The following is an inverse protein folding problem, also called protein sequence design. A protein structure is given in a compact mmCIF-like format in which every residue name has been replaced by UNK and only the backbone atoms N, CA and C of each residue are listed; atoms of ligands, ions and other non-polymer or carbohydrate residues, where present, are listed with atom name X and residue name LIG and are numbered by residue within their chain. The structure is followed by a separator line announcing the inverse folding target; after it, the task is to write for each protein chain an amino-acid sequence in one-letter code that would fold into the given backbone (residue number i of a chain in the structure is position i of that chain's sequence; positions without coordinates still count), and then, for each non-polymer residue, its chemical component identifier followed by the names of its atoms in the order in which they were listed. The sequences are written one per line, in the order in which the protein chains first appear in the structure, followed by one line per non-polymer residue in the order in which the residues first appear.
data_IF_333433429627
#
_entry.id   IF_333433429627
#
_cell.length_a   1.000
_cell.length_b   1.000
_cell.length_c   1.000
_cell.angle_alpha   90.00
_cell.angle_beta   90.00
_cell.angle_gamma   90.00
#
_symmetry.space_group_name_H-M   'P 1'
#
loop_
_entity.id
_entity.type
_entity.pdbx_description
1 polymer ?
#
# COMPACT_ATOMS: atom_id res chain seq x y z
N UNK A 1 -27.91 12.80 -3.99
CA UNK A 1 -26.89 13.21 -3.36
C UNK A 1 -27.27 14.43 -4.45
N UNK A 2 -26.97 16.18 -4.21
CA UNK A 2 -27.21 16.70 -5.53
C UNK A 2 -25.70 16.68 -5.85
N UNK A 3 -25.56 17.38 -7.29
CA UNK A 3 -24.44 17.32 -7.99
C UNK A 3 -23.52 18.44 -6.97
N UNK A 4 -24.08 19.75 -6.22
CA UNK A 4 -23.74 20.83 -5.35
C UNK A 4 -23.46 20.32 -4.31
N UNK A 5 -23.51 19.27 -3.53
CA UNK A 5 -23.08 18.64 -2.59
C UNK A 5 -21.85 17.78 -2.81
N UNK A 6 -21.63 17.25 -4.20
CA UNK A 6 -20.29 16.37 -4.11
C UNK A 6 -19.50 17.63 -4.97
N UNK A 7 -19.79 18.85 -4.84
CA UNK A 7 -18.41 19.75 -5.49
C UNK A 7 -18.08 20.93 -4.18
N UNK A 8 -18.69 20.82 -3.63
CA UNK A 8 -18.87 21.38 -2.16
C UNK A 8 -17.38 20.34 -1.15
N UNK A 9 -17.88 19.26 -0.55
CA UNK A 9 -17.44 17.60 -0.30
C UNK A 9 -15.65 17.52 -1.17
N UNK A 10 -15.60 17.53 -2.25
CA UNK A 10 -14.60 17.73 -3.00
C UNK A 10 -13.60 19.07 -2.96
N UNK A 11 -14.41 20.27 -2.75
CA UNK A 11 -13.43 21.72 -2.08
C UNK A 11 -12.83 21.34 -1.04
N UNK A 12 -13.66 21.02 -0.01
CA UNK A 12 -13.06 20.64 1.45
C UNK A 12 -11.76 19.78 1.13
N UNK A 13 -12.33 17.82 0.69
CA UNK A 13 -11.12 17.64 0.54
C UNK A 13 -10.07 17.57 -0.35
N UNK A 14 -9.86 18.42 -1.03
CA UNK A 14 -8.55 19.47 -1.84
C UNK A 14 -7.86 20.56 -0.45
N UNK A 15 -8.59 21.35 -0.05
CA UNK A 15 -8.09 22.05 1.14
C UNK A 15 -7.19 21.18 1.79
N UNK A 16 -8.43 20.10 2.56
CA UNK A 16 -7.56 19.32 3.13
C UNK A 16 -5.98 18.71 2.94
N UNK A 17 -6.00 17.98 1.63
CA UNK A 17 -4.61 17.59 1.13
C UNK A 17 -3.64 18.92 1.19
N UNK A 18 -4.31 20.36 0.63
CA UNK A 18 -3.11 21.41 0.51
C UNK A 18 -2.65 21.52 1.91
N UNK A 19 -3.69 21.94 2.76
CA UNK A 19 -3.22 21.61 4.21
C UNK A 19 -1.84 20.51 4.92
N UNK A 20 -2.16 19.68 4.45
CA UNK A 20 -1.51 18.45 4.60
C UNK A 20 0.21 18.42 4.06
N UNK A 21 0.35 18.97 2.48
CA UNK A 21 1.30 19.09 1.54
C UNK A 21 1.80 20.29 2.49
N UNK A 22 1.06 22.01 2.79
CA UNK A 22 2.14 22.90 2.85
C UNK A 22 2.66 22.70 4.34
N UNK A 23 2.09 21.35 4.96
CA UNK A 23 2.87 21.28 6.21
C UNK A 23 3.88 20.51 5.68
N UNK A 24 4.21 19.35 5.01
CA UNK A 24 4.98 18.81 4.63
C UNK A 24 6.32 19.34 4.04
N UNK A 25 6.01 20.30 3.51
CA UNK A 25 6.47 21.30 2.59
C UNK A 25 7.59 22.22 4.02
N UNK A 26 7.01 22.83 4.80
CA UNK A 26 7.61 23.27 5.69
C UNK A 26 8.49 22.11 6.65
N UNK A 27 8.34 21.27 6.53
CA UNK A 27 9.47 19.96 7.08
C UNK A 27 11.02 19.76 6.04
N UNK A 28 10.51 20.03 4.85
CA UNK A 28 11.34 19.73 3.89
C UNK A 28 12.78 20.85 4.10
N UNK A 29 14.18 20.23 4.42
CA UNK A 29 15.33 20.76 4.05
C UNK A 29 15.67 21.30 2.58
N UNK A 30 16.26 22.09 2.70
CA UNK A 30 16.70 22.99 1.01
C UNK A 30 17.16 21.44 -0.11
N UNK A 31 17.76 19.97 0.64
CA UNK A 31 18.77 19.39 -0.24
C UNK A 31 17.84 18.04 0.00
N UNK A 32 16.36 18.86 -0.38
CA UNK A 32 15.39 17.44 -0.45
C UNK A 32 14.91 16.51 0.62
N UNK A 33 16.09 16.71 1.98
CA UNK A 33 15.25 15.63 3.24
C UNK A 33 14.36 16.53 3.80
N UNK A 34 13.71 15.47 4.52
CA UNK A 34 12.62 15.42 5.60
C UNK A 34 13.27 14.50 6.92
N UNK A 35 13.33 15.20 7.81
CA UNK A 35 13.41 14.67 9.20
C UNK A 35 14.70 14.33 9.91
N UNK A 36 14.91 13.61 10.70
CA UNK A 36 16.42 13.49 11.43
C UNK A 36 16.39 12.52 10.75
N UNK A 37 17.52 12.41 9.50
CA UNK A 37 17.42 10.70 8.71
C UNK A 37 18.28 9.48 8.98
N UNK A 38 18.91 9.69 10.01
CA UNK A 38 19.44 9.45 10.63
C UNK A 38 19.02 8.34 11.68
N UNK A 39 17.33 8.92 12.41
CA UNK A 39 16.74 8.31 13.41
C UNK A 39 15.52 6.83 12.33
N UNK A 40 15.31 7.35 11.62
CA UNK A 40 14.35 6.07 10.92
C UNK A 40 13.76 6.65 9.21
N UNK A 41 13.11 5.81 8.78
CA UNK A 41 12.71 6.49 7.44
C UNK A 41 11.66 7.14 7.28
N UNK A 42 11.98 8.39 6.50
CA UNK A 42 11.12 9.44 6.28
C UNK A 42 10.67 9.82 4.86
N UNK A 43 11.05 8.94 3.72
CA UNK A 43 10.75 9.34 2.69
C UNK A 43 10.01 8.06 1.71
N UNK A 44 9.67 7.26 1.90
CA UNK A 44 9.29 6.56 1.17
C UNK A 44 8.06 6.25 0.02
N UNK A 45 7.37 7.26 0.91
CA UNK A 45 5.65 8.31 0.39
C UNK A 45 6.13 9.44 -0.05
N UNK A 46 6.97 10.25 0.64
CA UNK A 46 6.88 11.34 0.13
C UNK A 46 7.26 11.59 -0.95
N UNK A 47 7.83 10.97 -2.32
CA UNK A 47 8.19 11.48 -3.54
C UNK A 47 6.39 11.60 -4.04
N UNK A 48 5.58 10.28 -3.70
CA UNK A 48 4.58 9.99 -4.14
C UNK A 48 3.52 11.01 -4.21
N UNK A 49 3.24 11.37 -2.37
CA UNK A 49 2.45 12.50 -1.47
C UNK A 49 2.76 13.79 -2.94
N UNK A 50 4.05 14.31 -2.57
CA UNK A 50 4.16 15.28 -3.19
C UNK A 50 4.41 15.56 -5.07
N UNK A 51 4.16 14.13 -6.03
CA UNK A 51 3.96 14.06 -7.54
C UNK A 51 1.87 14.17 -7.20
N UNK A 52 1.26 13.66 -6.55
CA UNK A 52 0.06 13.42 -6.61
C UNK A 52 -0.62 14.90 -6.09
N UNK A 53 0.12 15.73 -5.68
CA UNK A 53 -0.62 16.79 -5.15
C UNK A 53 0.59 18.15 -6.40
N UNK A 54 1.01 17.94 -6.93
CA UNK A 54 1.67 18.51 -8.90
C UNK A 54 2.68 19.20 -7.95
N UNK A 55 3.35 19.26 -6.55
CA UNK A 55 4.90 19.31 -6.04
C UNK A 55 5.89 18.96 -6.69
N UNK A 56 6.13 18.96 -7.91
CA UNK A 56 7.10 18.71 -9.08
C UNK A 56 8.44 18.85 -8.39
N UNK A 57 8.64 20.07 -8.15
CA UNK A 57 10.33 20.35 -7.93
C UNK A 57 10.42 19.84 -6.22
N UNK A 58 9.82 20.22 -5.39
CA UNK A 58 9.70 18.98 -4.41
C UNK A 58 9.83 17.56 -4.33
N UNK A 59 9.16 16.82 -5.30
CA UNK A 59 9.45 15.74 -5.23
C UNK A 59 10.48 14.91 -5.88
N UNK A 60 11.18 16.01 -7.45
CA UNK A 60 12.13 15.80 -7.47
C UNK A 60 13.25 15.82 -6.65
N UNK A 61 13.31 16.56 -5.64
CA UNK A 61 14.48 16.87 -4.74
C UNK A 61 14.77 16.32 -3.54
N UNK A 62 13.45 15.25 -3.22
CA UNK A 62 13.29 14.01 -2.23
C UNK A 62 13.86 12.74 -3.18
N UNK A 63 13.70 13.03 -4.57
CA UNK A 63 14.21 12.17 -5.13
C UNK A 63 15.78 12.03 -5.41
N UNK A 64 15.93 13.12 -5.27
CA UNK A 64 17.74 13.46 -5.87
C UNK A 64 18.43 12.97 -4.63
N UNK A 65 17.64 13.13 -3.21
CA UNK A 65 18.60 13.05 -2.09
C UNK A 65 18.35 11.29 -1.46
N UNK A 66 16.89 10.69 -2.02
CA UNK A 66 16.98 9.09 -2.18
C UNK A 66 17.87 8.63 -2.85
N UNK A 67 18.51 8.93 -3.89
CA UNK A 67 19.10 8.45 -4.91
C UNK A 67 20.79 9.13 -4.15
N UNK A 68 20.96 10.04 -3.80
CA UNK A 68 22.40 10.31 -3.47
C UNK A 68 22.54 9.68 -2.54
N UNK A 69 21.99 9.28 -0.78
CA UNK A 69 21.71 8.92 0.53
C UNK A 69 21.53 7.79 0.25
N UNK A 70 20.90 6.59 -0.41
CA UNK A 70 19.77 5.55 0.16
C UNK A 70 19.88 4.54 -1.27
N UNK A 71 20.54 4.81 -2.31
CA UNK A 71 20.19 3.94 -3.37
C UNK A 71 22.09 3.80 -3.43
N UNK A 72 21.90 2.14 -3.45
CA UNK A 72 23.45 1.70 -4.06
C UNK A 72 23.44 1.51 -4.90
N UNK A 73 24.53 0.98 -5.80
CA UNK A 73 24.96 1.05 -7.13
C UNK A 73 23.67 -0.02 -7.54
N UNK A 74 23.78 -1.11 -6.66
CA UNK A 74 22.93 -2.51 -7.34
C UNK A 74 21.61 -2.41 -7.51
N UNK A 75 21.24 -0.44 -6.96
CA UNK A 75 19.67 -0.32 -7.49
C UNK A 75 19.03 -0.33 -5.64
N UNK A 76 19.55 -1.35 -4.93
CA UNK A 76 18.92 -1.68 -3.60
C UNK A 76 18.99 -0.29 -2.81
N UNK A 77 17.96 0.05 -1.74
CA UNK A 77 17.80 0.67 -0.91
C UNK A 77 17.81 0.41 0.70
N UNK A 78 18.95 0.93 0.86
CA UNK A 78 19.82 0.25 1.79
C UNK A 78 20.64 1.14 2.62
N UNK A 79 21.01 2.63 2.36
CA UNK A 79 21.96 4.02 2.53
C UNK A 79 21.32 4.50 4.15
N UNK A 80 21.30 5.51 4.44
CA UNK A 80 22.58 6.17 5.98
C UNK A 80 20.68 6.37 6.59
N UNK A 81 19.41 6.03 5.71
CA UNK A 81 17.96 6.32 7.00
C UNK A 81 18.05 4.68 7.34
N UNK A 82 17.84 4.15 8.64
CA UNK A 82 17.15 3.25 9.32
C UNK A 82 16.11 3.00 8.88
N UNK A 83 16.04 1.40 8.44
CA UNK A 83 14.56 0.71 7.85
C UNK A 83 13.84 0.54 8.82
N UNK A 84 14.06 0.43 10.20
CA UNK A 84 13.54 -0.05 11.56
C UNK A 84 12.56 -1.62 10.75
N UNK A 85 11.48 -1.71 11.36
CA UNK A 85 10.71 -2.22 11.26
C UNK A 85 10.47 -2.85 9.46
N UNK A 86 10.85 -2.24 8.49
CA UNK A 86 10.85 -2.36 7.29
C UNK A 86 12.05 -3.55 7.09
N UNK A 87 12.84 -3.34 7.98
CA UNK A 87 14.43 -4.30 7.58
C UNK A 87 13.56 -5.59 8.05
N UNK A 88 12.64 -5.49 9.33
CA UNK A 88 12.73 -7.11 10.53
C UNK A 88 11.34 -7.39 9.57
N UNK A 89 10.31 -6.82 8.37
CA UNK A 89 9.04 -7.45 8.54
C UNK A 89 8.56 -6.91 7.10
N UNK A 90 8.53 -5.96 6.68
CA UNK A 90 8.26 -5.21 5.83
C UNK A 90 9.08 -4.43 4.29
N UNK A 91 10.07 -5.51 4.39
CA UNK A 91 11.18 -4.89 3.83
C UNK A 91 11.22 -4.05 2.21
N UNK A 92 9.97 -5.11 1.16
CA UNK A 92 9.68 -4.84 0.05
C UNK A 92 9.11 -3.35 -0.15
N UNK A 93 8.32 -3.09 1.36
CA UNK A 93 6.95 -2.23 0.60
C UNK A 93 7.82 -0.49 0.78
N UNK A 94 8.87 -0.03 1.42
CA UNK A 94 9.36 1.02 1.37
C UNK A 94 9.15 1.35 -0.04
N UNK A 95 10.59 0.35 -0.76
CA UNK A 95 10.88 0.44 -1.93
C UNK A 95 10.16 0.68 -3.31
N UNK A 96 8.82 -0.54 -2.99
CA UNK A 96 7.83 -0.44 -3.88
C UNK A 96 6.80 1.67 -3.95
N UNK A 97 6.97 1.98 -3.08
CA UNK A 97 6.00 3.23 -2.48
C UNK A 97 6.82 3.89 -2.79
N UNK A 98 8.31 4.00 -3.14
CA UNK A 98 9.18 5.06 -3.52
C UNK A 98 8.86 4.99 -5.05
N UNK A 99 9.27 3.65 -5.34
CA UNK A 99 8.97 3.84 -7.16
C UNK A 99 7.74 3.98 -7.73
N UNK A 100 6.62 3.96 -7.21
CA UNK A 100 5.31 4.71 -7.38
C UNK A 100 6.11 6.28 -7.56
N UNK A 101 6.32 6.92 -6.87
CA UNK A 101 6.83 8.09 -6.96
C UNK A 101 7.46 8.45 -7.81
N UNK A 102 8.66 7.96 -7.84
CA UNK A 102 9.82 7.92 -8.90
C UNK A 102 9.02 7.60 -10.29
N UNK A 103 8.10 7.06 -10.70
CA UNK A 103 7.54 7.14 -12.01
C UNK A 103 6.45 8.04 -12.26
N UNK A 104 6.06 8.61 -11.57
CA UNK A 104 5.18 9.99 -11.72
C UNK A 104 6.09 11.27 -11.97
N UNK A 105 6.87 10.60 -11.62
CA UNK A 105 8.02 11.97 -11.94
C UNK A 105 8.92 11.50 -13.08
N UNK A 106 9.07 10.38 -13.80
CA UNK A 106 9.56 10.02 -14.53
C UNK A 106 11.14 9.73 -14.24
N UNK A 107 11.36 9.45 -13.08
CA UNK A 107 12.96 9.54 -12.61
C UNK A 107 13.06 8.27 -12.83
N UNK A 108 13.48 8.31 -14.09
CA UNK A 108 13.82 6.44 -14.75
C UNK A 108 15.27 6.11 -14.26
N UNK A 109 16.38 7.09 -13.59
CA UNK A 109 17.40 6.95 -13.01
C UNK A 109 17.22 6.30 -11.25
N UNK A 110 16.27 6.28 -10.93
CA UNK A 110 15.58 5.45 -9.69
C UNK A 110 14.67 4.20 -9.93
N UNK A 111 14.16 4.49 -11.14
CA UNK A 111 13.45 3.26 -11.14
C UNK A 111 14.06 1.99 -11.42
N UNK A 112 14.37 2.36 -12.84
CA UNK A 112 15.20 1.10 -13.82
C UNK A 112 16.31 0.13 -12.49
N UNK A 113 17.25 1.08 -11.83
CA UNK A 113 17.94 0.28 -10.60
C UNK A 113 17.26 -0.46 -9.58
N UNK A 114 15.81 0.33 -8.85
CA UNK A 114 15.16 -0.21 -8.14
C UNK A 114 14.58 -1.44 -8.63
N UNK A 115 14.04 -1.32 -9.93
CA UNK A 115 13.34 -2.78 -10.59
C UNK A 115 13.63 -4.02 -10.20
N UNK A 116 14.88 -4.28 -10.64
CA UNK A 116 15.60 -5.51 -10.21
C UNK A 116 15.59 -5.99 -8.48
N UNK A 117 16.10 -4.67 -7.87
CA UNK A 117 15.91 -4.98 -6.31
C UNK A 117 14.52 -5.62 -5.71
N UNK A 118 13.76 -4.71 -6.37
CA UNK A 118 11.96 -4.99 -6.03
C UNK A 118 11.34 -6.60 -6.45
N UNK A 119 12.19 -6.48 -7.65
CA UNK A 119 11.10 -8.45 -8.17
C UNK A 119 11.95 -9.20 -7.11
N UNK A 120 13.31 -9.23 -6.78
CA UNK A 120 14.07 -9.98 -6.04
C UNK A 120 13.28 -10.24 -4.92
N UNK A 121 11.82 -9.79 -4.45
CA UNK A 121 11.34 -9.84 -3.16
C UNK A 121 10.10 -11.11 -3.64
N UNK A 122 9.80 -11.27 -4.60
CA UNK A 122 8.63 -11.84 -5.41
C UNK A 122 8.91 -13.49 -5.04
N UNK A 123 8.33 -14.28 -4.54
CA UNK A 123 8.70 -16.08 -4.54
C UNK A 123 8.29 -16.25 -5.86
N UNK A 124 8.67 -16.89 -6.78
CA UNK A 124 8.48 -17.10 -8.43
C UNK A 124 7.21 -18.22 -8.10
N UNK A 125 7.34 -19.14 -6.86
CA UNK A 125 6.60 -20.29 -6.92
C UNK A 125 5.39 -19.73 -6.65
N UNK A 126 5.24 -18.75 -5.17
CA UNK A 126 3.67 -18.70 -4.96
C UNK A 126 3.05 -16.83 -5.10
N UNK A 127 3.89 -16.11 -5.83
CA UNK A 127 3.70 -15.42 -6.67
C UNK A 127 3.78 -14.49 -5.08
N UNK A 128 3.65 -14.37 -4.19
CA UNK A 128 3.84 -13.56 -2.35
C UNK A 128 5.14 -12.78 -2.19
N UNK A 129 5.18 -11.73 -1.91
CA UNK A 129 6.58 -11.32 -1.37
C UNK A 129 6.78 -11.28 -0.10
N UNK A 130 8.15 -11.58 0.52
CA UNK A 130 8.30 -11.86 1.49
C UNK A 130 8.82 -10.81 2.29
N UNK A 131 8.31 -11.01 3.56
CA UNK A 131 8.41 -9.97 4.63
C UNK A 131 9.98 -9.09 5.03
N UNK A 132 10.80 -10.29 5.19
CA UNK A 132 12.44 -10.27 5.16
C UNK A 132 13.14 -10.40 4.86
N UNK A 133 14.29 -10.17 3.97
CA UNK A 133 15.56 -10.46 3.45
C UNK A 133 16.23 -11.69 4.07
N UNK A 134 15.90 -11.77 5.21
CA UNK A 134 16.48 -13.04 6.30
C UNK A 134 16.04 -14.61 5.84
N UNK A 135 14.82 -14.59 5.59
CA UNK A 135 14.20 -15.62 4.91
C UNK A 135 13.51 -15.44 3.84
N UNK A 136 14.02 -15.95 3.15
CA UNK A 136 13.34 -15.75 1.34
C UNK A 136 13.39 -17.18 1.22
N UNK A 137 13.17 -18.34 1.86
CA UNK A 137 13.10 -19.63 1.45
C UNK A 137 11.48 -20.37 1.48
N UNK A 138 11.03 -21.60 1.53
CA UNK A 138 9.60 -22.31 1.53
C UNK A 138 8.99 -21.43 3.01
N UNK A 139 9.98 -21.24 4.18
CA UNK A 139 9.33 -21.30 5.00
C UNK A 139 9.49 -19.59 5.40
N UNK A 140 10.11 -18.75 4.25
CA UNK A 140 9.91 -17.32 4.91
C UNK A 140 8.45 -16.85 4.35
N UNK A 141 7.58 -15.87 5.40
CA UNK A 141 6.71 -15.67 5.33
C UNK A 141 6.46 -14.66 4.58
N UNK A 142 5.56 -14.56 3.85
CA UNK A 142 4.47 -13.71 2.83
C UNK A 142 3.81 -13.26 3.35
N UNK A 143 3.34 -11.79 3.11
CA UNK A 143 2.55 -10.70 4.28
C UNK A 143 1.46 -10.41 2.45
N UNK A 144 0.15 -10.14 2.83
CA UNK A 144 -0.43 -9.48 2.36
C UNK A 144 -0.63 -7.44 1.75
N UNK A 145 0.21 -6.99 2.62
CA UNK A 145 -0.17 -5.57 2.40
C UNK A 145 1.10 -5.16 1.18
N UNK A 146 2.38 -6.03 1.66
CA UNK A 146 3.45 -5.88 1.03
C UNK A 146 3.54 -6.56 -0.55
N UNK A 147 2.41 -7.45 -0.75
CA UNK A 147 2.17 -7.94 -1.74
C UNK A 147 1.54 -7.11 -2.70
N UNK A 148 0.38 -6.45 -2.25
CA UNK A 148 -0.50 -5.16 -2.87
C UNK A 148 0.24 -4.45 -3.30
N UNK A 149 1.01 -3.66 -2.41
CA UNK A 149 1.71 -2.57 -2.86
C UNK A 149 3.15 -2.76 -4.19
N UNK A 150 3.31 -4.10 -3.75
CA UNK A 150 4.37 -4.63 -4.35
C UNK A 150 3.50 -4.54 -6.26
N UNK A 151 2.18 -5.34 -6.17
CA UNK A 151 1.48 -5.91 -7.52
C UNK A 151 1.54 -4.55 -7.97
N UNK A 152 0.52 -3.14 -7.44
CA UNK A 152 0.61 -1.88 -7.93
C UNK A 152 1.67 -1.76 -8.46
N UNK A 153 2.90 -1.61 -8.11
CA UNK A 153 4.20 -0.90 -8.21
C UNK A 153 4.53 -1.64 -9.65
N UNK A 154 4.28 -3.11 -10.02
CA UNK A 154 4.60 -3.66 -11.14
C UNK A 154 3.46 -3.38 -12.04
N UNK A 155 2.44 -3.57 -11.91
CA UNK A 155 1.35 -2.93 -12.93
C UNK A 155 2.05 -0.81 -13.46
N UNK A 156 2.43 -0.38 -12.41
CA UNK A 156 2.91 0.61 -12.99
C UNK A 156 4.50 0.95 -14.40
N UNK A 157 4.88 -0.01 -13.90
CA UNK A 157 6.20 -0.41 -14.66
C UNK A 157 5.96 -1.60 -15.66
N UNK A 158 4.79 -1.99 -16.47
CA UNK A 158 4.29 -3.11 -17.20
C UNK A 158 5.11 -4.37 -17.00
N UNK A 159 5.45 -4.44 -15.72
CA UNK A 159 5.58 -6.27 -15.03
C UNK A 159 4.14 -6.94 -14.69
N UNK A 160 3.27 -7.10 -16.03
CA UNK A 160 2.01 -7.71 -15.56
C UNK A 160 1.90 -8.90 -15.40
N UNK A 161 3.08 -9.64 -15.33
CA UNK A 161 3.20 -10.88 -15.11
C UNK A 161 3.48 -11.49 -13.87
N UNK A 162 4.23 -10.63 -13.08
CA UNK A 162 4.71 -10.23 -11.73
C UNK A 162 3.32 -9.80 -11.33
N UNK A 163 2.52 -9.23 -11.20
CA UNK A 163 1.45 -8.63 -10.56
C UNK A 163 0.47 -9.48 -10.44
N UNK A 164 0.28 -10.37 -11.91
CA UNK A 164 -0.64 -11.37 -11.82
C UNK A 164 -0.31 -12.10 -10.96
N UNK A 165 0.85 -12.80 -11.14
CA UNK A 165 1.16 -13.70 -10.04
C UNK A 165 0.98 -12.83 -8.35
N UNK A 166 0.99 -12.26 -7.90
CA UNK A 166 1.01 -11.54 -6.61
C UNK A 166 -0.60 -11.68 -6.71
N UNK A 167 -1.37 -11.62 -7.69
CA UNK A 167 -2.75 -11.15 -8.06
C UNK A 167 -3.53 -13.11 -7.18
N UNK A 168 -2.71 -13.78 -8.31
CA UNK A 168 -2.88 -15.45 -7.90
C UNK A 168 -2.42 -15.61 -6.51
N UNK A 169 -1.77 -15.17 -6.08
CA UNK A 169 -1.06 -15.49 -4.32
C UNK A 169 -2.54 -14.65 -3.55
N UNK A 170 -2.69 -13.72 -3.49
CA UNK A 170 -3.69 -13.11 -3.28
C UNK A 170 -5.51 -13.72 -3.15
N UNK A 171 -5.49 -14.64 -4.55
CA UNK A 171 -6.77 -15.17 -4.42
C UNK A 171 -6.55 -16.76 -3.83
N UNK A 172 -5.37 -17.24 -3.48
CA UNK A 172 -4.54 -18.64 -2.89
C UNK A 172 -5.12 -17.96 -0.92
N UNK A 173 -4.71 -16.97 -0.74
CA UNK A 173 -4.65 -16.36 0.99
C UNK A 173 -6.18 -16.11 0.70
N UNK A 174 -7.24 -15.56 0.12
CA UNK A 174 -8.54 -15.73 0.41
C UNK A 174 -9.22 -16.84 0.44
N UNK A 175 -9.07 -17.65 -0.93
CA UNK A 175 -9.51 -19.12 -0.87
C UNK A 175 -9.53 -19.88 0.53
N UNK A 176 -8.21 -19.88 1.15
CA UNK A 176 -7.48 -20.50 2.23
C UNK A 176 -8.00 -20.08 3.58
N UNK A 177 -9.04 -18.82 3.58
CA UNK A 177 -9.36 -18.26 4.84
C UNK A 177 -10.64 -19.45 5.77
N UNK A 178 -10.31 -19.87 7.08
CA UNK A 178 -11.15 -20.34 7.61
C UNK A 178 -12.95 -20.43 7.95
N UNK A 179 -12.83 -18.69 7.60
CA UNK A 179 -14.21 -17.62 7.76
C UNK A 179 -13.40 -16.22 7.83
N UNK A 180 -13.71 -15.13 7.02
CA UNK A 180 -13.88 -14.04 6.57
C UNK A 180 -14.86 -13.44 7.45
N UNK A 181 -15.92 -13.90 8.19
CA UNK A 181 -16.74 -13.38 8.44
C UNK A 181 -16.29 -12.52 9.50
N UNK A 182 -15.65 -12.99 10.36
CA UNK A 182 -15.32 -12.62 11.74
C UNK A 182 -13.25 -12.08 11.66
N UNK A 183 -12.78 -12.23 10.85
CA UNK A 183 -11.07 -12.26 10.88
C UNK A 183 -10.80 -12.40 9.29
N UNK A 184 -9.38 -12.10 9.29
CA UNK A 184 -8.59 -12.26 7.92
C UNK A 184 -7.40 -12.55 8.09
N UNK A 185 -6.75 -13.54 8.12
CA UNK A 185 -5.56 -13.92 7.81
C UNK A 185 -4.82 -13.99 7.05
N UNK A 186 -3.77 -13.18 6.94
CA UNK A 186 -2.78 -11.73 6.26
C UNK A 186 -1.49 -12.22 5.84
N UNK A 187 -0.91 -13.84 6.48
CA UNK A 187 0.44 -14.38 6.23
C UNK A 187 0.54 -15.69 5.34
N UNK A 188 1.24 -15.82 4.94
CA UNK A 188 1.24 -16.64 3.94
C UNK A 188 2.64 -17.10 3.92
N UNK A 189 3.17 -18.52 4.19
CA UNK A 189 4.22 -19.71 3.71
C UNK A 189 4.17 -20.27 2.45
N UNK A 190 5.26 -20.60 1.78
CA UNK A 190 4.96 -21.71 0.50
C UNK A 190 5.12 -23.18 1.17
N UNK A 191 5.56 -23.50 2.51
CA UNK A 191 5.73 -24.72 3.31
C UNK A 191 4.34 -25.51 3.57
N UNK A 192 3.68 -24.29 4.62
CA UNK A 192 2.49 -24.30 5.50
C UNK A 192 1.25 -23.71 5.32
N UNK A 193 1.30 -22.86 3.81
CA UNK A 193 0.32 -22.11 3.77
C UNK A 193 -0.26 -20.83 4.24
N UNK A 194 -1.33 -20.66 4.66
CA UNK A 194 -2.18 -19.88 4.96
C UNK A 194 -1.95 -19.89 7.16
N UNK A 195 -1.16 -18.94 7.62
CA UNK A 195 -0.77 -18.73 8.95
C UNK A 195 -2.22 -18.91 9.81
N UNK A 196 -2.84 -19.77 10.04
CA UNK A 196 -3.41 -19.66 11.23
C UNK A 196 -3.41 -19.87 12.39
N UNK A 197 -2.61 -20.84 12.70
CA UNK A 197 -2.05 -20.80 14.25
C UNK A 197 -0.82 -19.80 14.65
N UNK A 198 -1.11 -18.70 15.14
CA UNK A 198 -0.16 -17.28 15.37
C UNK A 198 0.43 -17.32 16.69
N UNK A 199 1.32 -17.13 16.65
CA UNK A 199 2.47 -16.53 17.49
C UNK A 199 1.82 -15.62 18.66
N UNK A 200 1.35 -15.76 19.80
CA UNK A 200 1.51 -14.92 20.66
C UNK A 200 2.86 -14.34 21.45
N UNK A 201 2.52 -12.92 21.22
CA UNK A 201 1.57 -11.97 21.64
C UNK A 201 1.55 -11.36 20.10
N UNK A 202 2.01 -11.82 19.38
CA UNK A 202 2.48 -11.11 17.59
C UNK A 202 1.28 -11.14 16.96
N UNK A 203 -0.27 -11.87 17.16
CA UNK A 203 -1.49 -12.32 16.41
C UNK A 203 -2.17 -11.42 15.65
N UNK A 204 -1.97 -9.89 16.38
CA UNK A 204 -2.42 -8.50 15.40
C UNK A 204 -1.24 -8.55 14.54
N UNK A 205 -0.16 -9.19 13.61
CA UNK A 205 0.55 -8.89 12.64
C UNK A 205 0.36 -10.23 12.13
N UNK A 206 -0.89 -10.91 12.16
CA UNK A 206 -1.20 -11.82 11.68
C UNK A 206 -2.48 -12.15 10.98
N UNK A 207 -3.34 -11.60 11.98
CA UNK A 207 -4.54 -11.68 11.72
C UNK A 207 -5.68 -10.19 11.79
N UNK A 208 -6.16 -9.82 11.25
CA UNK A 208 -7.46 -8.46 11.67
C UNK A 208 -8.59 -8.95 11.47
N UNK A 209 -9.14 -8.94 12.80
CA UNK A 209 -10.10 -9.52 13.72
C UNK A 209 -10.87 -7.85 13.41
N UNK A 210 -11.99 -8.12 12.75
CA UNK A 210 -12.96 -7.52 13.14
C UNK A 210 -13.59 -6.14 13.92
N UNK A 211 -13.87 -6.69 15.04
CA UNK A 211 -14.11 -6.19 16.26
C UNK A 211 -13.14 -5.43 16.94
N UNK A 212 -11.62 -5.91 16.72
CA UNK A 212 -10.50 -5.19 17.74
C UNK A 212 -9.69 -4.05 17.12
N UNK A 213 -9.73 -3.05 18.29
CA UNK A 213 -8.96 -1.48 18.08
C UNK A 213 -7.22 -2.15 17.18
N UNK A 214 -7.40 -0.90 17.02
CA UNK A 214 -5.69 -1.19 16.35
C UNK A 214 -4.81 -2.49 15.59
N UNK A 215 -5.95 -3.15 14.91
CA UNK A 215 -5.50 -4.12 14.06
C UNK A 215 -5.05 -3.51 12.35
N UNK A 216 -4.65 -4.44 11.86
CA UNK A 216 -4.50 -4.75 10.60
C UNK A 216 -5.96 -4.20 9.37
N UNK A 217 -6.41 -3.24 9.80
CA UNK A 217 -7.66 -3.02 9.21
C UNK A 217 -7.76 -2.87 7.29
N UNK A 218 -6.71 -1.92 7.25
CA UNK A 218 -5.56 -1.70 5.57
C UNK A 218 -5.91 -2.80 5.18
N UNK A 219 -5.49 -4.02 5.53
CA UNK A 219 -5.49 -5.25 4.64
C UNK A 219 -6.38 -5.26 3.65
N UNK A 220 -7.94 -5.63 3.84
CA UNK A 220 -9.13 -5.70 2.91
C UNK A 220 -8.86 -4.56 1.79
N UNK A 221 -8.90 -2.98 2.29
CA UNK A 221 -8.85 -2.58 1.05
C UNK A 221 -7.30 -1.89 0.80
N UNK A 222 -6.38 -2.55 0.95
CA UNK A 222 -4.78 -2.35 -0.05
C UNK A 222 -5.30 -3.67 -1.11
N UNK A 223 -5.46 -4.91 -0.94
CA UNK A 223 -6.09 -5.70 -1.70
C UNK A 223 -7.07 -5.32 -2.82
N UNK A 224 -8.53 -4.82 -2.29
CA UNK A 224 -9.45 -4.00 -3.00
C UNK A 224 -8.79 -2.79 -3.94
N UNK A 225 -7.43 -2.47 -3.50
CA UNK A 225 -7.08 -1.01 -4.31
C UNK A 225 -5.85 -1.82 -5.71
N UNK A 226 -5.11 -3.38 -5.19
CA UNK A 226 -4.25 -3.56 -6.11
C UNK A 226 -5.06 -4.40 -7.06
N UNK A 227 -6.08 -5.04 -7.04
CA UNK A 227 -6.85 -6.20 -7.42
C UNK A 227 -8.02 -5.41 -8.90
N UNK A 228 -8.27 -3.87 -8.01
CA UNK A 228 -9.35 -3.04 -9.17
C UNK A 228 -7.97 -2.81 -10.14
N UNK A 229 -6.86 -2.08 -9.78
CA UNK A 229 -5.78 -1.93 -11.00
C UNK A 229 -5.52 -3.37 -11.53
N UNK A 230 -5.46 -4.42 -11.21
CA UNK A 230 -4.91 -5.42 -11.89
C UNK A 230 -6.17 -5.97 -12.86
N UNK A 231 -7.58 -5.68 -12.48
CA UNK A 231 -8.54 -5.69 -13.39
C UNK A 231 -8.61 -4.53 -14.31
N UNK A 232 -7.89 -3.10 -14.32
CA UNK A 232 -7.96 -2.20 -15.03
C UNK A 232 -6.67 -2.51 -16.26
N UNK A 233 -5.79 -2.99 -15.80
CA UNK A 233 -4.89 -3.39 -16.58
C UNK A 233 -4.55 -4.87 -17.35
N UNK A 234 -5.31 -5.49 -17.11
CA UNK A 234 -5.70 -7.06 -17.71
C UNK A 234 -7.13 -7.40 -18.13
N UNK A 235 -8.46 -7.07 -17.46
CA UNK A 235 -10.01 -6.53 -17.83
C UNK A 235 -10.21 -8.45 -17.39
N UNK A 236 -9.41 -8.91 -16.93
CA UNK A 236 -10.12 -10.57 -16.20
C UNK A 236 -10.76 -9.71 -14.98
N UNK A 237 -11.96 -10.55 -15.20
CA UNK A 237 -13.49 -10.16 -14.03
C UNK A 237 -12.77 -10.99 -12.75
N UNK A 238 -12.24 -11.75 -13.09
CA UNK A 238 -12.02 -12.30 -11.40
C UNK A 238 -11.09 -11.41 -10.68
N UNK A 239 -10.41 -10.56 -10.91
CA UNK A 239 -9.63 -9.87 -10.13
C UNK A 239 -10.97 -8.35 -9.66
N UNK A 240 -11.34 -8.21 -10.48
CA UNK A 240 -12.55 -7.51 -9.66
C UNK A 240 -13.83 -8.26 -8.59
N UNK A 241 -14.03 -9.38 -9.26
CA UNK A 241 -14.80 -10.03 -8.03
C UNK A 241 -13.76 -10.31 -6.78
N UNK A 242 -12.76 -10.71 -6.90
CA UNK A 242 -11.67 -11.13 -5.44
C UNK A 242 -11.69 -9.08 -5.41
N UNK A 243 -11.43 -8.09 -5.73
CA UNK A 243 -11.41 -6.85 -4.91
C UNK A 243 -12.84 -6.34 -4.22
N UNK A 244 -13.93 -6.86 -4.87
CA UNK A 244 -15.16 -6.77 -3.84
C UNK A 244 -15.26 -7.35 -2.95
N UNK A 245 -14.50 -8.94 -2.52
CA UNK A 245 -14.71 -9.55 -1.19
C UNK A 245 -13.86 -9.13 -0.34
N UNK A 246 -12.32 -8.54 -0.97
CA UNK A 246 -11.93 -8.06 0.01
C UNK A 246 -11.76 -7.08 0.59
N UNK A 247 -12.82 -5.88 0.15
CA UNK A 247 -13.09 -4.88 0.20
C UNK A 247 -14.19 -4.95 0.90
N UNK A 248 -15.56 -5.89 0.58
CA UNK A 248 -16.59 -6.03 1.49
C UNK A 248 -16.17 -6.58 3.13
N UNK A 249 -15.18 -7.17 3.40
CA UNK A 249 -13.91 -7.62 4.78
C UNK A 249 -14.01 -6.25 5.11
N UNK A 250 -13.46 -5.44 4.31
CA UNK A 250 -12.92 -4.13 5.01
C UNK A 250 -13.84 -3.28 5.05
N UNK A 251 -15.16 -3.15 4.64
CA UNK A 251 -16.42 -2.26 5.18
C UNK A 251 -17.10 -2.88 6.45
N UNK A 252 -16.95 -3.99 6.74
CA UNK A 252 -17.66 -4.81 7.77
C UNK A 252 -16.62 -4.75 9.24
N UNK A 253 -15.79 -4.24 8.98
CA UNK A 253 -14.96 -3.59 10.22
C UNK A 253 -15.04 -2.96 10.73
N UNK A 254 -16.00 -1.86 10.69
CA UNK A 254 -16.75 -1.12 11.04
C UNK A 254 -17.39 -0.91 12.16
N UNK A 255 -17.33 -0.14 13.61
CA UNK A 255 -16.62 1.19 13.04
C UNK A 255 -15.60 1.17 13.95
N UNK A 256 -14.55 0.22 14.44
CA UNK A 256 -13.59 0.04 15.11
C UNK A 256 -11.87 0.46 14.19
N UNK A 257 -12.25 0.28 12.77
CA UNK A 257 -11.22 1.10 11.98
C UNK A 257 -11.08 2.41 11.70
N UNK A 258 -12.09 3.56 12.04
CA UNK A 258 -12.19 4.92 12.54
C UNK A 258 -11.51 5.44 13.77
N UNK A 259 -11.14 4.38 14.57
CA UNK A 259 -9.90 4.44 15.55
C UNK A 259 -8.48 4.81 15.12
N UNK A 260 -8.33 4.31 13.83
CA UNK A 260 -6.76 4.85 13.34
C UNK A 260 -6.49 5.47 11.90
N UNK A 261 -5.95 6.22 12.12
CA UNK A 261 -5.64 6.98 10.18
C UNK A 261 -5.15 5.64 9.16
N UNK A 262 -4.80 4.52 9.62
CA UNK A 262 -4.69 3.37 8.91
C UNK A 262 -6.03 2.65 7.75
N UNK A 263 -7.34 3.59 8.00
CA UNK A 263 -8.50 3.32 7.63
C UNK A 263 -8.08 3.68 6.77
N UNK A 264 -7.45 4.08 5.90
CA UNK A 264 -7.27 4.94 4.63
C UNK A 264 -7.28 4.04 3.25
N UNK A 265 -6.51 3.28 3.42
CA UNK A 265 -6.58 1.95 2.69
C UNK A 265 -7.99 1.82 2.02
N UNK A 266 -8.71 1.36 3.47
CA UNK A 266 -10.49 0.91 3.25
C UNK A 266 -10.74 1.95 1.78
N UNK A 267 -10.70 3.11 2.03
CA UNK A 267 -10.96 4.35 1.54
C UNK A 267 -10.39 4.06 -0.28
N UNK A 268 -9.29 3.40 -0.39
CA UNK A 268 -8.38 3.77 -1.44
C UNK A 268 -9.36 2.54 -2.18
N UNK A 269 -9.26 1.32 -1.88
CA UNK A 269 -9.96 0.34 -2.43
C UNK A 269 -11.26 0.68 -2.59
N UNK A 270 -12.21 1.10 -2.15
CA UNK A 270 -13.71 1.18 -2.11
C UNK A 270 -13.86 2.89 -3.44
N UNK A 271 -12.33 3.60 -3.52
CA UNK A 271 -12.55 4.53 -4.72
C UNK A 271 -12.53 4.25 -5.89
N UNK A 272 -11.77 3.25 -6.42
CA UNK A 272 -11.52 2.44 -7.45
C UNK A 272 -12.37 1.79 -7.70
N UNK A 273 -12.62 0.73 -6.84
CA UNK A 273 -14.11 0.07 -7.13
C UNK A 273 -15.34 0.71 -7.69
N UNK A 274 -15.59 2.21 -6.80
CA UNK A 274 -16.44 3.01 -7.61
C UNK A 274 -16.40 3.69 -8.86
N UNK A 275 -14.87 3.93 -9.16
CA UNK A 275 -14.44 4.24 -10.72
C UNK A 275 -15.08 3.23 -11.56
N UNK A 276 -14.76 1.84 -11.26
CA UNK A 276 -14.85 0.57 -12.13
C UNK A 276 -16.27 0.20 -12.31
N UNK A 277 -17.23 0.10 -11.29
CA UNK A 277 -18.75 -0.46 -11.47
C UNK A 277 -19.56 0.65 -11.33
N UNK A 278 -19.46 1.77 -10.40
CA UNK A 278 -20.54 2.93 -10.26
C UNK A 278 -21.50 2.53 -8.85
N UNK A 279 -20.77 1.51 -8.73
CA UNK A 279 -21.87 1.38 -7.49
C UNK A 279 -21.69 2.22 -6.27
N UNK A 280 -22.57 2.64 -5.98
CA UNK A 280 -23.03 3.88 -4.88
C UNK A 280 -22.68 3.35 -3.03
N UNK A 281 -23.10 2.18 -2.84
CA UNK A 281 -22.40 1.69 -1.52
C UNK A 281 -20.58 2.40 -1.45
N UNK A 282 -19.72 1.81 -2.39
CA UNK A 282 -18.05 2.27 -2.64
C UNK A 282 -18.33 3.95 -2.47
N UNK A 283 -19.05 4.45 -2.91
CA UNK A 283 -19.10 6.20 -3.35
C UNK A 283 -19.60 6.40 -1.48
N UNK A 284 -20.24 6.50 -0.70
CA UNK A 284 -20.53 6.66 0.21
C UNK A 284 -19.80 6.36 1.32
N UNK A 285 -19.20 4.86 1.23
CA UNK A 285 -17.87 4.34 1.93
C UNK A 285 -16.09 5.23 1.67
N UNK A 286 -16.03 5.70 0.54
CA UNK A 286 -15.10 6.84 0.32
C UNK A 286 -15.23 8.10 0.83
N UNK A 287 -16.73 8.38 0.44
CA UNK A 287 -16.79 9.98 1.40
C UNK A 287 -17.04 10.08 2.73
N UNK A 288 -17.18 9.16 2.86
CA UNK A 288 -17.40 8.52 4.90
C UNK A 288 -16.35 8.93 5.36
N UNK A 289 -15.25 7.90 4.40
CA UNK A 289 -13.49 8.30 5.15
C UNK A 289 -12.90 9.66 4.54
N UNK A 290 -13.31 10.23 3.62
CA UNK A 290 -12.63 11.68 3.23
C UNK A 290 -13.81 12.80 4.06
N UNK A 291 -14.86 12.78 4.72
CA UNK A 291 -15.22 13.15 5.95
C UNK A 291 -14.61 13.20 7.01
N UNK A 292 -14.58 11.81 7.45
CA UNK A 292 -13.33 11.42 9.16
C UNK A 292 -12.26 12.40 8.76
N UNK A 293 -11.26 12.16 8.18
CA UNK A 293 -9.89 12.29 7.69
C UNK A 293 -10.12 14.09 7.77
N UNK A 294 -10.90 14.95 7.24
CA UNK A 294 -10.00 16.12 7.02
C UNK A 294 -11.08 16.83 8.66
N UNK A 295 -12.11 16.17 9.39
CA UNK A 295 -12.35 16.29 10.69
C UNK A 295 -11.41 16.53 11.04
N UNK A 296 -10.38 15.11 11.34
CA UNK A 296 -9.24 15.35 12.21
C UNK A 296 -7.62 15.43 11.80
N UNK A 297 -7.95 16.44 11.10
CA UNK A 297 -6.77 17.51 10.78
C UNK A 297 -5.95 18.26 11.36
#
# INVERSE_FOLDING_TARGET
MSQMDLAVRTKHYRRGCRRGTDWLLKQMKENGAVGPVEERLYYYRLPWTLALMGEVSAANRALDWVRDHMQSDSGAFEGTSPQGIFDERYGSYPLACLLIGAVLMQRFDVVYPGIPSLLAWQDPESGGVYNTRRDMTETGEQELFPTAQYGMTMILVNQIDEAVLAGKWMKRVWESQPDTSERLHHVYTRSSGLITDVPTPQDSLYITRKTDPWQHHFNGGIAAAFLSNLYMATKDGEWLDLAREYQAFSMTSDPVQFQSMQTCKSGWGSGLLYAITRDKAYYYWTTRLGDWFVSHQ
#
